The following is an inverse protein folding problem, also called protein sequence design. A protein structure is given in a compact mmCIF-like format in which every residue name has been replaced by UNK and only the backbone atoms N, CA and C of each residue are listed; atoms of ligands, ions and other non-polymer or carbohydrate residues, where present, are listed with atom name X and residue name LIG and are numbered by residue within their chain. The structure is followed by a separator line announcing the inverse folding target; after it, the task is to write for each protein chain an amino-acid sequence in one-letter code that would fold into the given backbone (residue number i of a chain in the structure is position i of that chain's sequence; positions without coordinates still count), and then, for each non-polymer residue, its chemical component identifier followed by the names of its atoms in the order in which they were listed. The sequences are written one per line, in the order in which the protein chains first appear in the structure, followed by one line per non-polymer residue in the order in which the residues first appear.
data_IF_351049300784
#
_entry.id   IF_351049300784
#
_cell.length_a   1.000
_cell.length_b   1.000
_cell.length_c   1.000
_cell.angle_alpha   90.00
_cell.angle_beta   90.00
_cell.angle_gamma   90.00
#
_symmetry.space_group_name_H-M   'P 1'
#
loop_
_entity.id
_entity.type
_entity.pdbx_description
1 polymer ?
#
# COMPACT_ATOMS: atom_id res chain seq x y z
N UNK A 1 21.33 -1.23 17.64
CA UNK A 1 20.72 -2.88 18.08
C UNK A 1 21.36 -3.61 16.32
N UNK A 2 21.71 -5.11 17.23
CA UNK A 2 22.18 -5.36 16.06
C UNK A 2 21.07 -6.37 15.10
N UNK A 3 21.03 -6.19 13.84
CA UNK A 3 19.85 -6.29 12.94
C UNK A 3 20.35 -7.80 12.61
N UNK A 4 19.58 -9.06 12.38
CA UNK A 4 19.94 -10.06 11.78
C UNK A 4 19.44 -9.86 10.64
N UNK A 5 19.66 -10.09 8.90
CA UNK A 5 19.30 -10.27 8.05
C UNK A 5 18.23 -11.44 7.97
N UNK A 6 16.76 -11.29 8.20
CA UNK A 6 16.32 -12.57 8.28
C UNK A 6 16.01 -13.43 6.73
N UNK A 7 17.01 -14.02 6.48
CA UNK A 7 17.08 -14.86 5.62
C UNK A 7 15.48 -15.70 5.28
N UNK A 8 14.31 -15.26 4.49
CA UNK A 8 13.27 -16.10 4.08
C UNK A 8 13.49 -17.52 3.48
N UNK A 9 13.56 -18.88 4.38
CA UNK A 9 14.00 -19.38 3.46
C UNK A 9 12.16 -19.98 2.79
N UNK A 10 12.23 -19.54 1.84
CA UNK A 10 11.14 -20.08 0.72
C UNK A 10 11.33 -21.74 0.72
N UNK A 11 10.58 -22.67 1.23
CA UNK A 11 9.68 -23.92 1.00
C UNK A 11 9.35 -23.29 -0.02
N UNK A 12 8.48 -23.52 -1.20
CA UNK A 12 8.47 -23.51 -2.20
C UNK A 12 7.80 -24.85 -2.47
N UNK A 13 7.02 -25.08 -1.59
CA UNK A 13 5.51 -25.78 -1.98
C UNK A 13 4.81 -24.80 -2.46
N UNK A 14 4.06 -25.51 -3.84
CA UNK A 14 3.58 -24.62 -4.94
C UNK A 14 1.78 -24.36 -3.62
N UNK A 15 1.99 -23.23 -3.47
CA UNK A 15 0.80 -22.89 -2.71
C UNK A 15 -0.28 -23.08 -3.52
N UNK A 16 -0.96 -24.39 -4.04
CA UNK A 16 -2.36 -24.17 -4.58
C UNK A 16 -3.58 -24.36 -3.98
N UNK A 17 -2.99 -24.89 -2.63
CA UNK A 17 -4.20 -24.41 -1.49
C UNK A 17 -4.92 -23.37 -1.56
N UNK A 18 -6.07 -23.04 -2.55
CA UNK A 18 -7.13 -21.71 -2.01
C UNK A 18 -6.98 -21.33 -0.80
N UNK A 19 -7.21 -20.02 -0.42
CA UNK A 19 -7.08 -19.59 1.33
C UNK A 19 -8.67 -19.83 1.91
N UNK A 20 -8.48 -20.32 2.76
CA UNK A 20 -10.09 -20.66 3.43
C UNK A 20 -11.23 -19.54 3.34
N UNK A 21 -12.13 -19.29 2.80
CA UNK A 21 -13.56 -18.33 2.56
C UNK A 21 -13.27 -17.40 3.55
N UNK A 22 -13.09 -18.14 4.96
CA UNK A 22 -13.63 -17.26 6.55
C UNK A 22 -12.08 -16.73 6.98
N UNK A 23 -10.90 -16.97 6.01
CA UNK A 23 -9.54 -16.59 6.74
C UNK A 23 -9.13 -15.16 5.96
N UNK A 24 -9.35 -14.00 6.35
CA UNK A 24 -8.52 -12.82 5.76
C UNK A 24 -7.54 -13.25 5.20
N UNK A 25 -7.52 -12.78 3.90
CA UNK A 25 -6.32 -12.46 2.77
C UNK A 25 -4.99 -12.43 3.35
N UNK A 26 -4.97 -10.92 4.22
CA UNK A 26 -3.51 -10.62 4.99
C UNK A 26 -3.03 -11.80 5.94
N UNK A 27 -4.18 -12.29 6.74
CA UNK A 27 -3.69 -13.32 8.10
C UNK A 27 -3.61 -14.64 6.97
N UNK A 28 -3.62 -15.12 5.64
CA UNK A 28 -3.72 -16.32 4.88
C UNK A 28 -2.04 -15.79 4.80
N UNK A 29 -1.68 -15.02 4.12
CA UNK A 29 -0.28 -14.77 3.40
C UNK A 29 0.65 -14.32 4.15
N UNK A 30 0.22 -14.26 5.63
CA UNK A 30 0.82 -14.06 6.31
C UNK A 30 1.46 -14.92 7.23
N UNK A 31 0.71 -15.82 7.44
CA UNK A 31 1.28 -17.36 7.90
C UNK A 31 1.69 -17.87 6.58
N UNK A 32 0.96 -17.83 5.40
CA UNK A 32 1.94 -18.63 3.98
C UNK A 32 3.44 -18.02 4.19
N UNK A 33 4.05 -17.08 4.02
CA UNK A 33 5.21 -16.42 3.94
C UNK A 33 6.05 -15.90 4.91
N UNK A 34 5.19 -15.55 6.30
CA UNK A 34 5.99 -15.86 7.25
C UNK A 34 5.71 -16.54 8.24
N UNK A 35 5.02 -17.53 8.46
CA UNK A 35 4.86 -18.92 9.20
C UNK A 35 3.67 -18.50 10.75
N UNK A 36 4.63 -16.95 11.36
CA UNK A 36 3.42 -17.11 12.88
C UNK A 36 2.44 -15.80 11.96
N UNK A 37 1.20 -15.74 12.39
CA UNK A 37 0.18 -14.44 12.43
C UNK A 37 0.66 -13.54 13.63
N UNK A 38 1.62 -13.05 13.67
CA UNK A 38 1.60 -11.64 14.72
C UNK A 38 1.69 -10.25 13.75
N UNK A 39 1.30 -9.27 15.23
CA UNK A 39 1.68 -7.84 14.37
C UNK A 39 2.17 -7.28 13.56
N UNK A 40 3.57 -7.54 13.94
CA UNK A 40 4.82 -7.44 13.15
C UNK A 40 4.91 -8.18 12.00
N UNK A 41 4.50 -9.62 11.93
CA UNK A 41 4.32 -10.37 10.73
C UNK A 41 3.70 -9.34 9.52
N UNK A 42 2.54 -9.39 9.96
CA UNK A 42 1.45 -8.57 9.33
C UNK A 42 2.02 -7.11 8.62
N UNK A 43 2.66 -6.54 9.50
CA UNK A 43 3.35 -5.15 9.50
C UNK A 43 4.46 -5.52 8.30
N UNK A 44 5.08 -6.51 8.61
CA UNK A 44 6.30 -7.19 7.47
C UNK A 44 5.57 -7.70 6.10
N UNK A 45 4.58 -8.09 5.87
CA UNK A 45 3.72 -8.38 4.66
C UNK A 45 3.90 -7.10 4.40
N UNK A 46 2.78 -6.17 4.50
CA UNK A 46 2.33 -4.89 3.89
C UNK A 46 3.58 -4.08 3.70
N UNK A 47 4.89 -3.62 4.10
CA UNK A 47 6.13 -3.19 4.26
C UNK A 47 6.48 -3.68 2.54
N UNK A 48 6.78 -5.55 2.43
CA UNK A 48 7.47 -5.99 1.73
C UNK A 48 6.14 -5.71 -0.02
N UNK A 49 4.88 -5.80 0.79
CA UNK A 49 4.30 -5.80 -0.22
C UNK A 49 4.03 -4.04 -1.53
N UNK A 50 3.67 -3.55 -0.39
CA UNK A 50 3.85 -2.11 -0.61
C UNK A 50 5.16 -1.09 -0.80
N UNK A 51 6.13 -1.73 -0.79
CA UNK A 51 7.01 -1.07 -0.89
C UNK A 51 7.79 -1.82 -2.83
N UNK A 52 6.64 -3.16 -3.09
CA UNK A 52 6.85 -3.94 -4.05
C UNK A 52 6.29 -3.21 -5.48
N UNK A 53 5.20 -2.75 -4.93
CA UNK A 53 4.19 -1.74 -5.67
C UNK A 53 5.12 -0.58 -6.10
N UNK A 54 5.53 0.54 -5.16
CA UNK A 54 6.02 1.42 -5.27
C UNK A 54 7.35 1.19 -6.18
N UNK A 55 8.16 0.74 -5.87
CA UNK A 55 9.45 0.54 -6.39
C UNK A 55 9.80 -0.68 -7.77
N UNK A 56 8.79 -1.65 -7.76
CA UNK A 56 9.33 -2.52 -8.53
C UNK A 56 9.87 -3.94 -7.57
N UNK A 57 10.50 -5.12 -8.57
CA UNK A 57 10.81 -6.16 -7.36
C UNK A 57 12.15 -5.65 -6.66
N UNK A 58 12.11 -5.77 -5.64
CA UNK A 58 13.88 -5.58 -4.66
C UNK A 58 14.58 -6.74 -3.70
N UNK A 59 12.94 -7.72 -3.01
CA UNK A 59 13.20 -8.46 -2.75
C UNK A 59 13.10 -9.76 -3.14
N UNK A 60 13.74 -10.91 -2.01
CA UNK A 60 13.06 -12.05 -2.17
C UNK A 60 12.15 -13.06 -1.57
N UNK A 61 11.23 -13.75 -2.00
CA UNK A 61 11.14 -14.82 -3.35
C UNK A 61 10.21 -13.99 -3.80
N UNK A 62 10.79 -14.13 -5.41
CA UNK A 62 10.13 -13.60 -6.65
C UNK A 62 10.24 -14.77 -7.39
N UNK A 63 8.73 -14.71 -7.74
CA UNK A 63 8.21 -16.68 -8.23
C UNK A 63 8.25 -16.55 -10.03
N UNK A 64 9.48 -15.79 -10.40
CA UNK A 64 9.69 -14.81 -11.40
C UNK A 64 8.53 -14.23 -12.40
N UNK A 65 7.37 -13.22 -11.30
CA UNK A 65 7.16 -12.23 -11.82
C UNK A 65 7.53 -10.87 -12.22
N UNK A 66 7.90 -10.27 -12.80
CA UNK A 66 8.17 -8.96 -13.21
C UNK A 66 7.70 -7.91 -12.90
N UNK A 67 7.68 -6.73 -11.78
CA UNK A 67 7.08 -5.94 -11.36
C UNK A 67 8.16 -4.50 -11.58
N UNK A 68 7.49 -3.02 -12.64
CA UNK A 68 8.38 -2.45 -12.89
C UNK A 68 8.28 -1.19 -11.30
N UNK A 69 7.02 -1.08 -10.77
CA UNK A 69 6.65 -0.28 -9.72
C UNK A 69 6.00 0.45 -10.49
N UNK A 70 5.54 1.81 -9.33
CA UNK A 70 4.00 3.10 -9.94
C UNK A 70 4.93 4.27 -10.14
N UNK A 71 6.50 4.09 -9.74
CA UNK A 71 7.07 5.19 -10.11
C UNK A 71 7.87 5.15 -11.38
N UNK A 72 7.68 3.92 -12.08
CA UNK A 72 8.19 3.66 -13.30
C UNK A 72 6.91 4.41 -14.79
N UNK A 73 7.42 4.55 -15.52
CA UNK A 73 6.98 5.18 -16.54
C UNK A 73 5.69 3.53 -17.25
N UNK A 74 4.77 3.39 -17.66
CA UNK A 74 3.73 2.06 -18.44
C UNK A 74 3.30 2.49 -19.50
N UNK A 75 2.37 1.71 -19.73
CA UNK A 75 1.02 2.04 -20.76
C UNK A 75 0.35 0.84 -20.32
N UNK A 76 -0.93 1.40 -20.85
CA UNK A 76 -2.23 0.40 -20.80
C UNK A 76 -2.91 0.74 -22.13
N UNK A 77 -3.42 0.15 -22.64
CA UNK A 77 -4.52 -0.41 -24.07
C UNK A 77 -4.01 0.80 -24.69
N UNK A 78 -2.63 0.73 -25.25
CA UNK A 78 -2.13 2.39 -25.93
C UNK A 78 -1.91 3.40 -25.35
N UNK A 79 -2.07 3.58 -24.46
CA UNK A 79 -2.18 5.31 -23.54
C UNK A 79 -1.07 5.09 -22.35
N UNK A 80 -0.01 5.68 -23.12
CA UNK A 80 1.11 6.45 -22.06
C UNK A 80 0.88 6.53 -20.16
N UNK A 81 1.33 6.15 -19.13
CA UNK A 81 1.48 6.18 -17.93
C UNK A 81 2.26 6.72 -16.97
N UNK A 82 2.33 7.72 -16.68
CA UNK A 82 3.34 8.08 -15.69
C UNK A 82 3.12 8.92 -14.47
N UNK A 83 3.02 7.97 -12.98
CA UNK A 83 2.44 8.67 -11.88
C UNK A 83 3.44 9.28 -10.92
N UNK A 84 4.40 9.03 -11.03
CA UNK A 84 5.90 9.63 -10.76
C UNK A 84 5.57 11.45 -10.36
N UNK A 85 4.61 11.78 -10.97
CA UNK A 85 4.72 13.51 -10.55
C UNK A 85 3.16 13.38 -9.30
N UNK A 86 2.69 12.41 -8.91
CA UNK A 86 1.80 12.50 -8.01
C UNK A 86 2.78 12.34 -6.92
N UNK A 87 3.89 11.55 -7.24
CA UNK A 87 4.66 11.51 -5.68
C UNK A 87 5.96 12.18 -5.44
N UNK A 88 6.36 12.92 -6.61
CA UNK A 88 7.73 13.97 -6.52
C UNK A 88 7.65 15.43 -6.45
N UNK A 89 6.19 15.71 -6.30
CA UNK A 89 5.90 17.11 -6.24
C UNK A 89 5.41 18.05 -7.46
N UNK A 90 5.82 17.17 -8.48
CA UNK A 90 5.49 17.72 -9.75
C UNK A 90 3.99 18.23 -10.32
N UNK A 91 2.89 17.58 -9.06
CA UNK A 91 1.69 18.17 -9.40
C UNK A 91 1.35 18.80 -8.07
N UNK A 92 0.58 19.41 -8.48
CA UNK A 92 -0.72 20.37 -7.65
C UNK A 92 -2.01 19.29 -7.30
N UNK A 93 -1.36 17.89 -6.94
CA UNK A 93 -2.27 16.79 -6.68
C UNK A 93 -2.75 16.64 -5.20
N UNK A 94 -2.39 16.59 -4.08
CA UNK A 94 -2.34 16.39 -2.98
C UNK A 94 -3.71 17.12 -2.23
N UNK A 95 -4.70 17.02 -1.74
CA UNK A 95 -5.54 17.85 -1.00
C UNK A 95 -5.17 18.25 0.85
N UNK A 96 -4.53 19.40 0.82
CA UNK A 96 -4.26 20.18 1.80
C UNK A 96 -5.39 20.77 2.45
N UNK A 97 -5.88 20.55 3.69
CA UNK A 97 -7.38 21.33 3.63
C UNK A 97 -7.96 22.14 2.54
N UNK A 98 -8.77 21.15 2.14
CA UNK A 98 -9.42 21.41 0.75
C UNK A 98 -8.75 22.26 -0.47
N UNK A 99 -7.82 22.26 -0.38
CA UNK A 99 -7.14 22.91 -2.20
C UNK A 99 -5.97 22.04 -2.44
N UNK A 100 -5.55 21.89 -3.57
CA UNK A 100 -4.76 20.97 -4.16
C UNK A 100 -3.35 21.90 -3.72
N UNK A 101 -2.58 20.95 -3.68
CA UNK A 101 -0.69 21.77 -3.33
C UNK A 101 0.36 20.42 -3.73
N UNK A 102 0.98 21.09 -4.10
CA UNK A 102 2.00 20.25 -4.67
C UNK A 102 3.04 19.95 -3.36
N UNK A 103 3.16 18.51 -3.36
CA UNK A 103 3.93 17.84 -2.07
C UNK A 103 4.89 16.65 -2.61
N UNK A 104 5.84 16.86 -1.86
CA UNK A 104 6.90 15.81 -2.78
C UNK A 104 6.90 14.71 -1.41
N UNK A 105 6.65 13.29 -1.67
CA UNK A 105 6.56 12.08 -0.75
C UNK A 105 7.52 11.41 -0.71
N UNK A 106 8.48 11.63 -1.77
CA UNK A 106 9.99 11.38 -2.18
C UNK A 106 11.28 12.02 -1.02
N UNK A 107 10.49 12.65 -0.56
CA UNK A 107 11.52 13.70 0.56
C UNK A 107 12.18 12.74 1.22
N UNK A 108 11.69 11.56 1.58
CA UNK A 108 12.76 10.88 2.35
C UNK A 108 13.36 9.91 2.32
N UNK A 109 14.18 9.98 0.88
CA UNK A 109 15.54 9.36 0.30
C UNK A 109 14.85 8.27 -0.37
N UNK A 110 13.89 8.59 -0.77
CA UNK A 110 13.15 8.10 -2.35
C UNK A 110 13.00 6.21 -2.05
N UNK A 111 13.70 6.08 -2.81
CA UNK A 111 14.13 4.54 -3.27
C UNK A 111 14.80 3.77 -2.28
N UNK A 112 15.63 3.92 -2.17
CA UNK A 112 16.70 3.51 -1.16
C UNK A 112 16.31 3.54 -0.30
N UNK A 113 15.47 3.44 1.01
CA UNK A 113 14.94 3.36 2.18
C UNK A 113 13.92 1.78 1.54
N UNK A 114 13.27 2.04 0.94
CA UNK A 114 12.15 0.69 0.34
C UNK A 114 12.82 -0.13 0.21
N UNK A 115 14.30 -0.13 -0.37
CA UNK A 115 14.96 -0.91 -0.84
C UNK A 115 15.56 -1.96 0.56
N UNK A 116 15.90 -1.33 1.62
CA UNK A 116 15.70 -1.68 2.94
C UNK A 116 14.57 -1.74 3.84
N UNK A 117 13.61 -2.52 3.65
CA UNK A 117 12.01 -2.69 3.73
C UNK A 117 12.05 -1.19 5.09
N UNK A 118 12.66 -0.12 5.00
CA UNK A 118 12.06 1.13 5.48
C UNK A 118 11.35 2.13 4.34
N UNK A 119 10.20 2.91 5.33
CA UNK A 119 9.63 3.82 4.90
C UNK A 119 10.18 5.19 4.16
N UNK A 120 11.31 5.58 5.33
CA UNK A 120 11.98 6.52 4.60
C UNK A 120 13.29 6.37 5.33
N UNK A 121 14.70 7.44 5.37
CA UNK A 121 15.57 7.59 6.43
C UNK A 121 15.58 8.23 7.25
N UNK A 122 14.31 9.04 7.60
CA UNK A 122 13.56 10.01 8.82
C UNK A 122 12.16 9.85 8.91
N UNK A 123 11.80 9.71 10.26
CA UNK A 123 10.26 9.72 10.96
C UNK A 123 9.72 10.39 10.52
N UNK A 124 10.08 12.12 10.11
CA UNK A 124 9.51 13.13 9.64
C UNK A 124 9.08 13.67 8.45
N UNK A 125 9.40 12.91 7.64
CA UNK A 125 9.44 13.08 5.81
C UNK A 125 8.05 12.84 5.61
N UNK A 126 7.34 13.66 4.43
CA UNK A 126 6.38 13.04 3.86
C UNK A 126 6.16 11.56 2.89
N UNK A 127 7.37 11.48 2.61
CA UNK A 127 7.27 9.82 2.54
C UNK A 127 7.25 9.01 3.55
N UNK A 128 7.62 9.33 4.71
CA UNK A 128 7.25 8.15 5.99
C UNK A 128 5.80 8.21 6.29
N UNK A 129 5.73 8.99 6.49
CA UNK A 129 4.21 9.57 6.43
C UNK A 129 3.43 8.46 5.51
N UNK A 130 3.70 8.78 4.61
CA UNK A 130 2.60 8.34 2.97
C UNK A 130 3.03 6.82 3.21
N UNK A 131 4.64 6.05 3.19
CA UNK A 131 4.61 4.59 2.88
C UNK A 131 4.15 4.16 4.19
N UNK A 132 3.90 4.49 5.39
CA UNK A 132 3.24 4.07 6.91
C UNK A 132 1.78 3.86 6.46
N UNK A 133 1.32 5.06 6.14
CA UNK A 133 -0.46 5.60 5.80
C UNK A 133 -0.64 4.21 4.55
N UNK A 134 -0.20 3.79 3.89
CA UNK A 134 -0.04 2.93 2.78
C UNK A 134 -0.23 1.29 3.24
N UNK A 135 0.88 1.08 3.97
CA UNK A 135 0.75 -0.26 5.06
C UNK A 135 -0.10 -0.80 6.17
N UNK A 136 -0.84 0.43 6.39
CA UNK A 136 -2.18 0.34 7.27
C UNK A 136 -3.31 0.47 7.03
N UNK A 137 -3.30 1.09 5.32
CA UNK A 137 -4.25 1.42 4.39
C UNK A 137 -4.56 -0.03 3.85
N UNK A 138 -3.83 -0.41 3.53
CA UNK A 138 -3.53 -2.27 3.01
C UNK A 138 -3.91 -2.94 3.81
N UNK A 139 -3.64 -3.05 5.15
CA UNK A 139 -3.83 -3.51 6.10
C UNK A 139 -5.17 -3.69 6.37
N UNK A 140 -6.10 -2.50 6.84
CA UNK A 140 -7.27 -2.49 6.59
C UNK A 140 -7.88 -3.29 5.33
N UNK A 141 -7.48 -2.52 4.22
CA UNK A 141 -8.16 -3.52 2.60
C UNK A 141 -8.54 -5.04 2.95
N UNK A 142 -7.24 -5.43 3.35
CA UNK A 142 -6.56 -6.53 3.29
C UNK A 142 -7.25 -7.85 4.90
N UNK A 143 -7.59 -7.13 5.63
CA UNK A 143 -8.25 -7.60 6.75
C UNK A 143 -7.40 -8.35 7.52
N UNK A 144 -5.87 -7.62 8.03
CA UNK A 144 -5.37 -7.85 8.64
C UNK A 144 -5.74 -7.85 9.95
N UNK A 145 -5.71 -9.22 11.25
CA UNK A 145 -6.83 -9.29 11.94
C UNK A 145 -5.48 -8.77 13.51
N UNK A 146 -4.50 -8.51 13.09
CA UNK A 146 -3.77 -7.97 14.58
C UNK A 146 -3.27 -6.54 13.94
N UNK A 147 -3.80 -5.68 13.27
CA UNK A 147 -3.92 -4.38 12.86
C UNK A 147 -4.48 -3.45 14.62
N UNK A 148 -3.57 -2.60 14.53
CA UNK A 148 -4.15 -1.62 15.49
C UNK A 148 -3.26 -2.22 16.87
N UNK A 149 -2.46 -3.22 17.32
CA UNK A 149 -2.01 -3.90 17.82
C UNK A 149 -0.64 -3.50 18.37
N UNK A 150 0.11 -3.60 19.07
CA UNK A 150 1.81 -3.32 19.04
C UNK A 150 2.35 -4.11 17.55
N UNK A 151 3.18 -3.31 17.33
CA UNK A 151 3.95 -3.65 16.23
C UNK A 151 3.21 -4.03 14.58
N UNK A 152 2.05 -3.48 14.78
CA UNK A 152 1.32 -2.63 13.49
C UNK A 152 0.18 -1.78 13.87
N UNK A 153 0.52 -0.51 13.81
CA UNK A 153 -0.47 0.97 14.01
C UNK A 153 -2.07 0.28 12.75
N UNK A 154 -3.11 0.66 13.43
CA UNK A 154 -4.10 0.91 13.36
C UNK A 154 -4.00 2.51 12.07
N UNK A 155 -4.94 2.07 11.09
CA UNK A 155 -5.38 3.19 10.24
C UNK A 155 -5.35 4.48 10.47
N UNK A 156 -4.63 5.60 10.16
CA UNK A 156 -5.16 6.73 11.02
C UNK A 156 -5.64 7.87 9.99
N UNK A 157 -5.54 7.22 8.70
CA UNK A 157 -6.04 8.48 7.75
C UNK A 157 -7.47 8.60 7.60
N UNK A 158 -7.81 9.48 6.93
CA UNK A 158 -9.39 10.08 6.43
C UNK A 158 -10.10 8.14 5.71
N UNK A 159 -11.40 8.50 6.43
CA UNK A 159 -11.94 7.16 6.05
C UNK A 159 -12.28 7.37 4.42
N UNK A 160 -12.60 8.47 3.72
CA UNK A 160 -12.89 8.86 2.65
C UNK A 160 -11.99 8.94 1.44
N UNK A 161 -12.05 8.04 1.23
CA UNK A 161 -10.51 7.71 -0.09
C UNK A 161 -10.84 9.10 -1.28
N UNK A 162 -12.49 9.63 -1.60
CA UNK A 162 -12.63 10.69 -2.49
C UNK A 162 -12.27 11.95 -2.15
N UNK A 163 -12.26 11.99 -0.78
CA UNK A 163 -11.90 13.48 0.18
C UNK A 163 -10.16 13.52 -0.08
N UNK A 164 -9.46 12.28 -0.07
CA UNK A 164 -7.97 12.36 -0.06
C UNK A 164 -7.53 12.34 -1.60
N UNK A 165 -7.97 11.93 -2.28
CA UNK A 165 -7.28 11.79 -4.07
C UNK A 165 -8.03 12.63 -4.77
N UNK A 166 -9.74 13.72 -4.57
CA UNK A 166 -9.60 14.02 -5.42
C UNK A 166 -9.39 14.69 -6.15
N UNK A 167 -8.46 15.43 -5.75
CA UNK A 167 -7.07 16.90 -6.79
C UNK A 167 -6.01 15.60 -7.70
N UNK A 168 -6.23 14.31 -7.52
CA UNK A 168 -5.14 13.86 -8.49
C UNK A 168 -5.53 13.46 -10.35
N UNK A 169 -7.13 13.92 -9.97
CA UNK A 169 -7.65 13.43 -11.69
C UNK A 169 -6.88 12.43 -12.33
N UNK A 170 -7.29 11.29 -11.39
CA UNK A 170 -6.44 10.10 -12.49
C UNK A 170 -7.66 9.36 -13.65
N UNK A 171 -7.08 9.59 -14.49
CA UNK A 171 -7.44 8.79 -15.96
C UNK A 171 -8.16 7.14 -15.45
N UNK A 172 -8.93 6.35 -16.55
CA UNK A 172 -8.89 4.81 -16.11
C UNK A 172 -7.65 4.82 -16.13
N UNK A 173 -7.06 4.75 -17.28
CA UNK A 173 -4.97 4.17 -17.39
C UNK A 173 -4.31 4.46 -16.45
N UNK A 174 -4.11 5.64 -15.80
CA UNK A 174 -3.63 5.24 -14.67
C UNK A 174 -3.74 4.55 -13.50
N UNK A 175 -5.17 4.64 -13.16
CA UNK A 175 -6.06 3.47 -12.06
C UNK A 175 -5.58 1.81 -12.28
N UNK A 176 -5.69 1.98 -13.86
CA UNK A 176 -5.70 0.48 -14.04
C UNK A 176 -4.10 0.12 -13.91
N UNK A 177 -3.01 1.30 -14.41
CA UNK A 177 -1.60 0.97 -13.93
C UNK A 177 -1.47 1.12 -12.87
N UNK A 178 -1.91 1.36 -11.56
CA UNK A 178 -1.78 1.11 -10.22
C UNK A 178 -2.64 0.04 -9.80
N UNK A 179 -3.59 -0.63 -10.36
CA UNK A 179 -4.34 -1.66 -9.70
C UNK A 179 -3.22 -2.68 -10.33
N UNK A 180 -3.17 -2.83 -11.40
CA UNK A 180 -2.22 -3.50 -12.14
C UNK A 180 -0.42 -3.56 -11.29
N UNK A 181 -0.18 -2.83 -11.14
CA UNK A 181 1.17 -2.96 -9.98
C UNK A 181 0.90 -3.51 -9.17
N UNK A 182 -0.01 -3.41 -8.48
CA UNK A 182 -0.87 -4.04 -7.36
C UNK A 182 -0.75 -5.26 -6.85
N UNK A 183 -1.71 -6.07 -8.30
CA UNK A 183 -1.76 -7.32 -8.98
C UNK A 183 -0.34 -8.22 -8.98
N UNK A 184 0.64 -7.47 -9.92
CA UNK A 184 1.98 -8.33 -9.99
C UNK A 184 2.86 -8.07 -9.02
N UNK A 185 2.52 -7.03 -8.08
CA UNK A 185 3.50 -7.30 -6.91
C UNK A 185 2.62 -8.42 -5.98
N UNK A 186 1.58 -8.53 -5.75
CA UNK A 186 1.29 -9.93 -5.07
C UNK A 186 1.23 -11.29 -5.47
N UNK A 187 1.50 -11.39 -7.40
CA UNK A 187 1.62 -12.13 -7.96
C UNK A 187 3.39 -12.31 -7.79
N UNK A 188 3.79 -11.92 -7.40
CA UNK A 188 5.67 -11.59 -7.30
C UNK A 188 5.91 -12.33 -6.40
N UNK A 189 4.99 -12.47 -5.22
CA UNK A 189 4.96 -13.61 -3.81
C UNK A 189 4.29 -14.39 -3.87
N UNK A 190 3.61 -15.33 -4.56
CA UNK A 190 2.80 -16.73 -4.99
C UNK A 190 1.39 -15.92 -4.39
N UNK A 191 0.97 -14.62 -4.40
CA UNK A 191 -0.60 -14.74 -4.17
C UNK A 191 -1.10 -15.20 -5.20
N UNK A 192 -2.64 -16.64 -4.75
CA UNK A 192 -3.30 -17.23 -5.68
C UNK A 192 -4.21 -15.67 -6.52
N UNK A 193 -4.23 -16.12 -7.91
CA UNK A 193 -4.84 -15.22 -8.57
C UNK A 193 -6.73 -14.68 -8.11
N UNK A 194 -7.38 -15.57 -7.68
CA UNK A 194 -8.07 -15.63 -6.84
C UNK A 194 -8.66 -13.98 -6.00
N UNK A 195 -7.33 -14.30 -5.41
CA UNK A 195 -7.32 -13.08 -4.43
C UNK A 195 -6.77 -12.10 -4.39
N UNK A 196 -6.31 -11.79 -5.61
CA UNK A 196 -5.67 -10.94 -6.50
C UNK A 196 -7.03 -10.14 -6.97
N UNK A 197 -7.78 -10.99 -7.60
CA UNK A 197 -8.78 -10.92 -8.40
C UNK A 197 -9.71 -9.71 -7.06
N UNK A 198 -10.03 -10.49 -6.27
CA UNK A 198 -11.02 -9.55 -5.12
C UNK A 198 -10.03 -8.24 -4.42
N UNK A 199 -9.05 -8.27 -4.27
CA UNK A 199 -8.24 -7.10 -3.89
C UNK A 199 -8.64 -5.89 -5.16
N UNK A 200 -7.94 -6.40 -6.48
CA UNK A 200 -8.30 -5.33 -7.72
C UNK A 200 -9.21 -4.70 -7.74
N UNK A 201 -10.86 -5.81 -7.79
CA UNK A 201 -12.21 -5.54 -6.89
C UNK A 201 -12.17 -3.95 -5.66
N UNK A 202 -11.89 -4.50 -5.61
CA UNK A 202 -12.04 -3.83 -3.74
C UNK A 202 -11.24 -2.10 -4.21
N UNK A 203 -10.01 -2.39 -4.79
CA UNK A 203 -9.31 -1.04 -5.19
C UNK A 203 -10.48 0.08 -6.06
N UNK A 204 -11.25 -1.16 -7.79
CA UNK A 204 -11.93 -0.25 -8.56
C UNK A 204 -13.01 0.00 -8.11
N UNK A 205 -14.18 -1.00 -7.17
CA UNK A 205 -14.99 -0.26 -5.96
C UNK A 205 -14.84 0.94 -5.09
N UNK A 206 -13.75 0.73 -4.81
CA UNK A 206 -12.82 2.48 -3.52
C UNK A 206 -12.93 3.75 -4.79
N UNK A 207 -11.94 3.10 -5.63
CA UNK A 207 -11.53 4.16 -6.50
C UNK A 207 -12.17 4.74 -7.68
N UNK A 208 -12.00 3.81 -8.74
CA UNK A 208 -12.49 3.86 -10.30
C UNK A 208 -14.26 3.95 -10.06
N UNK A 209 -15.03 4.21 -8.91
CA UNK A 209 -16.49 4.50 -9.13
C UNK A 209 -16.72 6.29 -9.35
N UNK A 210 -17.12 6.67 -10.62
CA UNK A 210 -17.59 7.80 -11.14
C UNK A 210 -19.15 7.71 -10.37
N UNK A 211 -19.35 8.62 -9.63
CA UNK A 211 -20.73 9.22 -9.22
C UNK A 211 -21.43 8.16 -8.47
N UNK A 212 -20.52 7.49 -7.81
CA UNK A 212 -21.11 6.46 -6.66
C UNK A 212 -20.66 7.12 -5.14
N UNK A 213 -21.19 7.35 -3.89
CA UNK A 213 -21.56 7.39 -2.97
C UNK A 213 -19.70 7.43 -2.09
N UNK A 214 -19.35 8.34 -2.04
CA UNK A 214 -17.34 8.03 -1.04
C UNK A 214 -17.96 6.51 -0.71
N UNK A 215 -16.58 5.95 -1.42
CA UNK A 215 -16.35 4.51 -0.33
C UNK A 215 -15.74 4.61 0.79
N UNK A 216 -15.84 4.01 1.82
CA UNK A 216 -14.86 3.90 2.73
C UNK A 216 -14.45 2.96 3.03
N UNK A 217 -13.39 2.92 3.46
CA UNK A 217 -12.21 1.47 3.55
C UNK A 217 -11.76 0.83 5.08
N UNK A 218 -12.83 2.12 6.02
CA UNK A 218 -13.50 1.39 7.29
C UNK A 218 -14.73 1.35 7.27
N UNK A 219 -15.39 0.06 7.04
CA UNK A 219 -16.87 -0.22 7.34
C UNK A 219 -17.23 0.22 8.77
N UNK A 220 -18.09 1.04 9.00
CA UNK A 220 -18.51 1.60 10.14
C UNK A 220 -17.99 0.97 11.03
N UNK A 221 -17.55 2.02 11.99
CA UNK A 221 -17.11 1.90 13.50
C UNK A 221 -18.11 1.69 14.51
N UNK A 222 -18.35 0.17 14.57
CA UNK A 222 -18.75 0.07 16.00
C UNK A 222 -17.97 -1.14 17.01
N UNK A 223 -16.99 -0.36 17.58
CA UNK A 223 -16.26 -1.48 18.39
C UNK A 223 -14.17 -1.03 18.94
N UNK A 224 -13.94 0.28 17.99
CA UNK A 224 -12.71 0.54 17.94
C UNK A 224 -12.72 2.06 18.49
N UNK A 225 -11.78 1.90 19.93
CA UNK A 225 -11.89 3.38 20.68
C UNK A 225 -11.03 4.37 20.16
N UNK A 226 -11.93 5.46 20.42
CA UNK A 226 -11.37 6.52 18.97
C UNK A 226 -10.07 7.00 19.36
N UNK A 227 -9.20 7.13 18.45
CA UNK A 227 -7.75 7.86 18.72
C UNK A 227 -7.73 9.18 18.29
N UNK A 228 -7.05 9.92 20.04
CA UNK A 228 -6.81 11.09 19.68
C UNK A 228 -6.53 12.06 17.90
N UNK A 229 -7.46 12.56 17.66
CA UNK A 229 -6.61 13.17 16.12
C UNK A 229 -4.95 13.80 16.56
N UNK A 230 -4.38 13.40 15.85
CA UNK A 230 -2.91 13.78 15.56
C UNK A 230 -2.88 15.40 14.80
N UNK A 231 -2.91 16.52 14.98
CA UNK A 231 -3.44 17.73 13.99
C UNK A 231 -2.16 17.04 12.63
N UNK A 232 -2.45 17.33 11.64
CA UNK A 232 -2.05 17.53 10.04
C UNK A 232 -0.17 18.49 10.76
N UNK A 233 0.96 18.22 10.51
CA UNK A 233 1.83 18.91 10.72
C UNK A 233 2.03 20.27 10.03
N UNK A 234 2.13 21.61 10.59
CA UNK A 234 1.91 22.85 9.82
C UNK A 234 3.09 22.45 9.00
N UNK A 235 2.91 23.56 7.86
CA UNK A 235 3.58 23.62 6.41
C UNK A 235 4.55 24.20 6.88
N UNK A 236 5.59 23.96 7.01
CA UNK A 236 7.47 24.68 6.91
C UNK A 236 7.15 25.70 5.85
N UNK A 237 7.13 26.96 6.31
CA UNK A 237 6.72 28.15 5.05
C UNK A 237 8.19 28.15 5.32
N UNK A 238 8.35 28.75 3.67
CA UNK A 238 10.22 28.99 3.33
C UNK A 238 11.45 29.00 4.09
#
# INVERSE_FOLDING_TARGET
MRFSTIAVAAAATAVNAQRPMDMPICDYYTTALLKNNTAENQATLLTLLVNTVVIGNYTMPNVGVSVPGILKEGEVDGTKVNLAPYFNGGLASTNRNNKATCVNFLDGGGAEPLMKNMPANNDKSNQHFLLTHLYQFFGTLLGCSKQGMSGFDAYMGSPSMYKVHKFMNLGKAEMDYFIGQVGMAAASFGVAQADIAVVAKALDDTFNMRCSAPAEVIKGEAGLATPTKRPWPPASAP
#
